data_IF_751847165099
#
_entry.id   IF_751847165099
#
_cell.length_a   1.000
_cell.length_b   1.000
_cell.length_c   1.000
_cell.angle_alpha   90.00
_cell.angle_beta   90.00
_cell.angle_gamma   90.00
#
_symmetry.space_group_name_H-M   'P 1'
#
loop_
_entity.id
_entity.type
_entity.pdbx_description
1 polymer ?
#
# COMPACT_ATOMS: atom_id res chain seq x y z
N UNK A 1 -4.38 -9.38 15.92
CA UNK A 1 -5.11 -8.75 14.78
C UNK A 1 -6.16 -9.07 14.42
N UNK A 2 -6.95 -7.74 14.67
CA UNK A 2 -8.54 -7.21 13.74
C UNK A 2 -8.54 -7.52 12.74
N UNK A 3 -9.05 -8.95 11.92
CA UNK A 3 -8.77 -9.13 10.55
C UNK A 3 -10.24 -8.05 9.78
N UNK A 4 -11.39 -7.71 10.52
CA UNK A 4 -12.24 -6.70 10.28
C UNK A 4 -11.41 -5.23 9.79
N UNK A 5 -10.66 -4.90 10.52
CA UNK A 5 -9.67 -3.46 10.39
C UNK A 5 -8.80 -3.68 8.84
N UNK A 6 -8.08 -4.47 8.75
CA UNK A 6 -7.98 -5.10 7.61
C UNK A 6 -8.69 -5.12 6.30
N UNK A 7 -9.71 -6.13 6.50
CA UNK A 7 -10.90 -6.25 5.67
C UNK A 7 -11.34 -4.82 5.00
N UNK A 8 -11.87 -3.41 5.71
CA UNK A 8 -12.40 -2.63 6.16
C UNK A 8 -10.97 -2.12 4.87
N UNK A 9 -10.28 -1.88 5.61
CA UNK A 9 -9.11 -0.97 4.43
C UNK A 9 -8.90 -2.05 3.00
N UNK A 10 -8.63 -3.34 2.92
CA UNK A 10 -8.51 -3.64 1.34
C UNK A 10 -10.12 -3.15 0.70
N UNK A 11 -11.29 -3.52 1.31
CA UNK A 11 -12.16 -3.12 0.20
C UNK A 11 -12.48 -1.58 0.07
N UNK A 12 -11.84 -0.69 0.93
CA UNK A 12 -11.47 0.41 0.45
C UNK A 12 -10.59 0.54 -1.05
N UNK A 13 -9.41 0.31 -0.71
CA UNK A 13 -8.58 0.39 -1.58
C UNK A 13 -9.00 -0.49 -3.13
N UNK A 14 -9.88 -1.16 -2.94
CA UNK A 14 -10.32 -2.00 -4.14
C UNK A 14 -12.03 -0.90 -4.58
N UNK A 15 -12.54 -0.08 -4.12
CA UNK A 15 -13.35 1.06 -4.08
C UNK A 15 -12.68 1.88 -4.93
N UNK A 16 -11.33 1.83 -4.69
CA UNK A 16 -10.64 3.26 -5.31
C UNK A 16 -10.42 2.68 -6.90
N UNK A 17 -10.33 1.42 -6.72
CA UNK A 17 -10.20 0.83 -8.54
C UNK A 17 -10.99 0.80 -9.32
N UNK A 18 -12.83 0.63 -8.58
CA UNK A 18 -13.47 0.21 -9.66
C UNK A 18 -13.84 2.03 -9.79
N UNK A 19 -13.81 3.33 -9.20
CA UNK A 19 -13.29 4.50 -9.63
C UNK A 19 -12.91 4.97 -11.06
N UNK A 20 -11.35 4.29 -10.94
CA UNK A 20 -10.86 3.88 -11.80
C UNK A 20 -11.22 3.63 -13.48
N UNK A 21 -12.33 2.36 -13.08
CA UNK A 21 -12.84 2.33 -14.41
C UNK A 21 -14.29 3.31 -14.97
N UNK A 22 -14.33 3.78 -13.99
CA UNK A 22 -15.49 4.91 -14.68
C UNK A 22 -15.17 6.26 -14.74
N UNK A 23 -13.72 6.71 -14.26
CA UNK A 23 -13.18 7.98 -14.75
C UNK A 23 -12.75 8.19 -15.78
N UNK A 24 -13.29 9.25 -16.55
CA UNK A 24 -12.48 9.76 -17.65
C UNK A 24 -11.38 10.78 -17.87
N UNK A 25 -11.64 11.35 -16.59
CA UNK A 25 -9.90 12.42 -16.29
C UNK A 25 -9.11 11.81 -16.01
N UNK A 26 -7.50 11.85 -17.08
CA UNK A 26 -6.29 11.15 -16.37
C UNK A 26 -6.22 11.48 -15.06
N UNK A 27 -5.90 12.66 -14.30
CA UNK A 27 -5.54 13.41 -13.12
C UNK A 27 -6.24 12.70 -12.40
N UNK A 28 -7.26 12.27 -12.03
CA UNK A 28 -8.60 11.40 -11.84
C UNK A 28 -8.08 10.32 -11.38
N UNK A 29 -8.25 9.53 -12.23
CA UNK A 29 -7.35 7.91 -12.87
C UNK A 29 -6.34 8.12 -12.09
N UNK A 30 -5.12 8.68 -12.23
CA UNK A 30 -3.85 8.42 -11.31
C UNK A 30 -3.95 8.40 -10.13
N UNK A 31 -4.91 9.78 -9.59
CA UNK A 31 -5.55 10.11 -8.05
C UNK A 31 -6.09 8.61 -7.23
N UNK A 32 -7.04 7.92 -7.86
CA UNK A 32 -7.93 7.08 -7.25
C UNK A 32 -6.63 5.80 -7.28
N UNK A 33 -5.81 5.51 -8.45
CA UNK A 33 -5.05 4.67 -8.17
C UNK A 33 -3.58 4.58 -7.34
N UNK A 34 -3.43 5.94 -7.06
CA UNK A 34 -2.53 6.35 -5.82
C UNK A 34 -3.23 6.11 -4.69
N UNK A 35 -4.50 6.44 -4.48
CA UNK A 35 -4.98 6.59 -2.94
C UNK A 35 -5.65 4.84 -3.28
N UNK A 36 -6.03 3.85 -4.15
CA UNK A 36 -5.54 2.30 -3.67
C UNK A 36 -4.56 1.71 -3.10
N UNK A 37 -3.33 2.14 -3.96
CA UNK A 37 -1.85 1.72 -3.41
C UNK A 37 -1.24 2.03 -1.97
N UNK A 38 -1.82 3.61 -1.34
CA UNK A 38 -1.19 3.94 -0.45
C UNK A 38 -2.05 2.80 1.10
N UNK A 39 -3.75 2.61 0.62
CA UNK A 39 -4.25 2.07 1.82
C UNK A 39 -3.81 0.64 1.56
N UNK A 40 -3.98 -0.06 0.12
CA UNK A 40 -3.11 -1.56 0.34
C UNK A 40 -2.65 -1.52 1.35
N UNK A 41 -1.37 -0.90 0.69
CA UNK A 41 -0.02 -1.23 1.46
C UNK A 41 -0.17 -0.80 2.70
N UNK A 42 -0.96 0.13 3.09
CA UNK A 42 -1.10 0.54 5.02
C UNK A 42 -1.83 -1.12 5.27
N UNK A 43 -2.26 -1.15 4.79
CA UNK A 43 -3.26 -2.69 4.84
C UNK A 43 -2.55 -4.46 5.02
N UNK A 44 -1.26 -4.28 4.44
CA UNK A 44 -0.36 -5.28 4.22
C UNK A 44 0.26 -4.52 5.50
N UNK A 45 1.43 -3.69 5.55
CA UNK A 45 2.19 -3.34 6.98
C UNK A 45 1.44 -3.72 8.10
N UNK A 46 0.06 -3.44 8.60
CA UNK A 46 -0.96 -4.10 9.96
C UNK A 46 -1.15 -5.27 9.67
N UNK A 47 -1.38 -6.06 8.58
CA UNK A 47 -2.08 -7.57 8.61
C UNK A 47 -0.38 -8.50 9.32
N UNK A 48 0.52 -8.16 8.67
CA UNK A 48 1.90 -8.43 8.31
C UNK A 48 2.64 -8.53 9.50
N UNK A 49 2.74 -7.36 10.32
CA UNK A 49 3.41 -6.84 11.14
C UNK A 49 2.89 -5.76 12.38
N UNK A 50 1.53 -5.53 11.90
CA UNK A 50 0.63 -5.05 13.27
C UNK A 50 0.79 -3.52 13.20
N UNK A 51 1.18 -3.09 12.21
CA UNK A 51 1.95 -1.42 12.30
C UNK A 51 1.15 -1.10 11.76
N UNK A 52 0.49 0.66 12.44
CA UNK A 52 -0.66 1.22 11.84
C UNK A 52 0.52 2.44 10.77
N UNK A 53 0.87 2.62 9.98
CA UNK A 53 1.89 3.13 9.12
C UNK A 53 0.74 4.99 8.84
N UNK A 54 1.53 6.12 9.55
CA UNK A 54 1.05 7.50 9.68
C UNK A 54 1.77 7.71 7.87
N UNK A 55 1.15 8.79 7.55
CA UNK A 55 1.44 9.54 6.47
C UNK A 55 0.89 9.18 5.21
N UNK A 56 1.25 9.87 3.92
CA UNK A 56 0.16 9.51 2.65
C UNK A 56 1.60 8.95 1.78
N UNK A 57 2.16 9.89 1.96
CA UNK A 57 3.08 9.83 0.35
C UNK A 57 3.14 7.86 0.14
N UNK A 58 3.39 7.52 -1.09
CA UNK A 58 3.57 5.76 -1.42
C UNK A 58 4.58 5.90 -1.23
N UNK A 59 5.85 6.63 -1.56
CA UNK A 59 7.19 6.23 -1.20
C UNK A 59 7.44 5.91 0.10
N UNK A 60 7.23 6.93 1.33
CA UNK A 60 7.00 6.83 2.62
C UNK A 60 6.56 5.14 3.30
N UNK A 61 5.18 5.03 2.52
CA UNK A 61 4.64 4.08 2.88
C UNK A 61 5.39 2.88 2.77
N UNK A 62 6.00 2.67 1.38
CA UNK A 62 6.51 1.48 0.52
C UNK A 62 7.90 1.32 1.19
N UNK A 63 8.90 2.18 1.56
CA UNK A 63 10.13 2.85 2.28
C UNK A 63 9.81 1.78 3.86
N UNK A 64 9.09 2.41 3.82
CA UNK A 64 8.36 1.38 5.59
C UNK A 64 8.43 -0.17 5.48
N UNK A 65 7.61 -0.33 4.71
CA UNK A 65 7.48 -1.67 4.30
C UNK A 65 8.54 -2.34 4.06
N UNK A 66 9.67 -1.87 2.91
CA UNK A 66 10.91 -2.70 3.13
C UNK A 66 11.31 -2.65 4.06
N UNK A 67 11.26 -1.84 4.89
CA UNK A 67 12.42 -1.92 6.00
C UNK A 67 11.78 -3.00 7.21
N UNK A 68 10.22 -2.89 7.09
CA UNK A 68 9.74 -3.70 8.01
C UNK A 68 9.92 -5.21 7.13
N UNK A 69 10.15 -5.65 6.11
CA UNK A 69 10.49 -7.06 5.71
C UNK A 69 12.13 -7.10 6.37
N UNK A 70 12.78 -6.45 5.43
CA UNK A 70 14.31 -6.39 5.72
C UNK A 70 14.25 -7.25 7.52
N UNK A 71 13.43 -6.36 8.84
CA UNK A 71 14.10 -6.30 10.17
C UNK A 71 13.67 -7.95 10.25
N UNK A 72 12.49 -8.47 9.60
CA UNK A 72 12.05 -9.63 9.74
C UNK A 72 12.87 -10.93 8.72
N UNK A 73 13.91 -10.16 8.36
CA UNK A 73 14.62 -11.42 7.70
C UNK A 73 14.19 -11.77 6.09
N UNK A 74 13.03 -11.19 5.96
CA UNK A 74 13.03 -11.19 4.38
C UNK A 74 13.39 -10.06 3.19
N UNK A 75 14.73 -10.50 3.18
CA UNK A 75 15.69 -9.53 2.47
C UNK A 75 15.53 -9.07 0.81
N UNK A 76 14.82 -10.76 0.64
CA UNK A 76 14.88 -10.84 -1.16
C UNK A 76 13.23 -9.91 -1.66
N UNK A 77 12.21 -9.62 -0.76
CA UNK A 77 11.59 -8.84 -0.87
C UNK A 77 11.26 -7.20 -0.55
N UNK A 78 11.95 -7.25 0.65
CA UNK A 78 12.55 -6.08 0.93
C UNK A 78 13.39 -5.01 -0.46
N UNK A 79 14.61 -6.49 -0.81
CA UNK A 79 15.27 -5.90 -1.91
C UNK A 79 14.50 -5.39 -3.26
N UNK A 80 13.75 -6.32 -3.54
CA UNK A 80 12.54 -6.13 -5.00
C UNK A 80 11.70 -4.47 -4.85
N UNK A 81 11.54 -3.75 -3.40
CA UNK A 81 10.66 -3.02 -2.98
C UNK A 81 11.60 -1.49 -3.27
N UNK A 82 13.01 -1.60 -3.06
CA UNK A 82 13.89 -0.90 -2.53
C UNK A 82 14.55 -0.69 -4.13
N UNK A 83 15.13 -1.68 -5.01
CA UNK A 83 16.13 -1.65 -6.65
C UNK A 83 15.21 -0.62 -7.54
N UNK A 84 15.13 0.39 -7.30
CA UNK A 84 15.19 1.28 -8.52
C UNK A 84 15.41 0.02 -9.78
N UNK A 85 14.34 0.14 -11.10
CA UNK A 85 15.88 -0.03 -12.31
C UNK A 85 16.03 0.59 -12.52
N UNK A 86 17.25 0.36 -13.14
CA UNK A 86 18.15 2.11 -13.49
C UNK A 86 17.61 2.84 -14.34
#
# INVERSE_FOLDING_TARGET
MSGEYVEKLKKRAESFMKEVEEATDKDLVIFFIEQSLQIYVKALCYEIFGERIRGHSLRTILGTLARSLEKQDFKEASEKLIRKHP
#
